data_IF_088445517136
#
_entry.id   IF_088445517136
#
_cell.length_a   1.000
_cell.length_b   1.000
_cell.length_c   1.000
_cell.angle_alpha   90.00
_cell.angle_beta   90.00
_cell.angle_gamma   90.00
#
_symmetry.space_group_name_H-M   'P 1'
#
loop_
_entity.id
_entity.type
_entity.pdbx_description
1 polymer ?
#
# COMPACT_ATOMS: atom_id res chain seq x y z
N UNK A 1 -3.68 -47.60 25.98
CA UNK A 1 -3.84 -47.68 24.50
C UNK A 1 -3.12 -46.35 23.83
N UNK A 2 -2.62 -45.70 23.72
CA UNK A 2 -2.12 -44.61 23.45
C UNK A 2 -3.04 -44.02 21.84
N UNK A 3 -3.22 -43.28 21.48
CA UNK A 3 -3.76 -42.66 20.63
C UNK A 3 -2.39 -41.83 19.77
N UNK A 4 -2.26 -42.44 18.77
CA UNK A 4 -1.19 -41.27 18.14
C UNK A 4 -1.73 -40.08 17.85
N UNK A 5 -0.72 -39.39 18.38
CA UNK A 5 -1.05 -37.59 18.90
C UNK A 5 -1.28 -36.91 17.38
N UNK A 6 -1.87 -37.12 16.36
CA UNK A 6 -2.22 -36.51 15.16
C UNK A 6 -1.93 -35.21 15.03
N UNK A 7 -0.96 -34.52 14.39
CA UNK A 7 -0.39 -33.21 14.67
C UNK A 7 -1.09 -32.46 13.35
N UNK A 8 -1.71 -31.55 13.30
CA UNK A 8 -2.20 -30.92 12.60
C UNK A 8 -1.58 -29.29 12.21
N UNK A 9 -1.03 -29.29 10.68
CA UNK A 9 -0.79 -27.83 10.80
C UNK A 9 -1.00 -27.14 10.03
N UNK A 10 -0.82 -25.51 10.81
CA UNK A 10 -1.57 -24.18 10.96
C UNK A 10 -2.04 -24.19 9.24
N UNK A 11 -3.31 -23.64 9.14
CA UNK A 11 -3.61 -22.83 7.64
C UNK A 11 -2.96 -21.11 8.32
N UNK A 12 -2.26 -20.57 7.46
CA UNK A 12 -1.72 -19.35 7.71
C UNK A 12 -2.71 -18.13 7.07
N UNK A 13 -3.10 -17.21 7.46
CA UNK A 13 -3.42 -15.81 6.39
C UNK A 13 -3.44 -14.78 6.89
N UNK A 14 -2.76 -13.77 6.10
CA UNK A 14 -2.45 -12.32 6.35
C UNK A 14 -3.64 -11.43 6.00
N UNK A 15 -4.46 -11.01 6.65
CA UNK A 15 -5.51 -9.43 6.34
C UNK A 15 -4.45 -8.56 6.23
N UNK A 16 -4.96 -7.73 5.26
CA UNK A 16 -4.42 -6.37 5.06
C UNK A 16 -5.88 -5.51 6.00
N UNK A 17 -4.88 -4.18 6.00
CA UNK A 17 -5.60 -3.13 6.96
C UNK A 17 -7.12 -2.66 6.35
N UNK A 18 -7.77 -2.44 7.45
CA UNK A 18 -9.39 -1.54 6.94
C UNK A 18 -8.13 0.00 6.61
N UNK A 19 -9.13 0.57 5.16
CA UNK A 19 -9.15 1.73 4.59
C UNK A 19 -9.66 2.58 5.58
N UNK A 20 -10.69 2.52 6.48
CA UNK A 20 -11.37 3.27 7.38
C UNK A 20 -9.98 3.65 8.70
N UNK A 21 -9.73 2.70 8.82
CA UNK A 21 -8.79 3.18 10.13
C UNK A 21 -7.60 3.46 9.89
N UNK A 22 -7.04 3.52 8.39
CA UNK A 22 -5.87 4.27 7.60
C UNK A 22 -6.59 6.16 7.60
N UNK A 23 -7.90 5.73 6.74
CA UNK A 23 -8.11 7.20 6.78
C UNK A 23 -8.15 7.91 7.92
N UNK A 24 -8.96 7.90 8.94
CA UNK A 24 -9.57 8.19 10.69
C UNK A 24 -8.32 8.36 11.56
N UNK A 25 -7.46 7.63 10.93
CA UNK A 25 -6.11 6.85 12.40
C UNK A 25 -4.59 7.29 11.97
N UNK A 26 -4.57 7.35 10.70
CA UNK A 26 -3.15 7.37 9.86
C UNK A 26 -2.64 5.92 10.52
N UNK A 27 -3.07 5.00 10.89
CA UNK A 27 -2.76 4.04 11.16
C UNK A 27 -3.06 2.76 10.65
N UNK A 28 -1.97 1.59 10.30
CA UNK A 28 -2.51 0.29 9.46
C UNK A 28 -2.08 -0.66 10.41
N UNK A 29 -3.28 -1.92 10.82
CA UNK A 29 -3.09 -2.81 11.83
C UNK A 29 -3.18 -4.28 10.54
N UNK A 30 -2.34 -4.78 10.48
CA UNK A 30 -2.22 -6.23 9.84
C UNK A 30 -2.83 -7.26 10.88
N UNK A 31 -3.22 -8.03 10.04
CA UNK A 31 -3.69 -9.37 11.22
C UNK A 31 -3.48 -10.45 10.43
N UNK A 32 -2.63 -11.42 11.04
CA UNK A 32 -2.63 -12.87 11.06
C UNK A 32 -3.18 -13.52 11.73
N UNK A 33 -3.94 -14.92 11.32
CA UNK A 33 -4.80 -15.84 12.03
C UNK A 33 -3.90 -17.38 11.36
N UNK A 34 -3.87 -18.26 12.58
CA UNK A 34 -3.25 -19.25 12.16
C UNK A 34 -4.64 -19.51 12.61
N UNK A 35 -4.98 -21.29 11.89
CA UNK A 35 -6.02 -21.81 11.83
C UNK A 35 -6.14 -23.37 11.40
N UNK A 36 -6.77 -24.10 12.46
CA UNK A 36 -6.90 -25.40 12.10
C UNK A 36 -5.97 -26.54 12.47
N UNK A 37 -4.73 -25.89 13.36
CA UNK A 37 -4.04 -26.25 14.16
C UNK A 37 -4.15 -27.25 15.61
N UNK A 38 -3.70 -28.50 15.96
CA UNK A 38 -3.13 -28.96 17.08
C UNK A 38 -2.11 -29.59 17.20
N UNK A 39 -1.45 -30.23 18.43
CA UNK A 39 -2.28 -29.05 19.57
C UNK A 39 -1.87 -27.79 19.58
N UNK A 40 -2.22 -27.41 20.82
CA UNK A 40 -2.51 -25.84 21.01
C UNK A 40 -1.18 -24.72 21.19
N UNK A 41 -0.03 -25.89 20.80
CA UNK A 41 1.25 -25.12 20.75
C UNK A 41 2.27 -24.92 19.55
N UNK A 42 1.44 -23.69 19.67
CA UNK A 42 1.89 -22.56 18.51
C UNK A 42 2.10 -20.82 18.43
N UNK A 43 3.48 -20.57 17.84
CA UNK A 43 3.68 -19.11 18.32
C UNK A 43 3.94 -18.58 16.73
N UNK A 44 3.49 -17.29 16.96
CA UNK A 44 3.48 -16.43 15.65
C UNK A 44 4.48 -14.73 15.90
N UNK A 45 5.23 -14.76 14.94
CA UNK A 45 6.27 -14.19 14.68
C UNK A 45 6.13 -13.47 13.39
N UNK A 46 6.59 -11.88 13.24
CA UNK A 46 6.02 -11.20 12.22
C UNK A 46 7.49 -10.70 12.08
N UNK A 47 8.05 -10.79 10.41
CA UNK A 47 8.77 -10.38 9.75
C UNK A 47 8.82 -8.85 9.28
N UNK A 48 9.57 -7.89 8.91
CA UNK A 48 9.40 -6.77 8.06
C UNK A 48 10.74 -6.71 7.28
N UNK A 49 10.93 -6.87 5.99
CA UNK A 49 11.40 -6.84 5.14
C UNK A 49 13.15 -7.57 5.31
N UNK A 50 12.35 -8.91 6.18
CA UNK A 50 13.31 -9.83 6.38
C UNK A 50 14.14 -10.08 7.77
N UNK A 51 13.60 -8.91 8.72
CA UNK A 51 14.41 -9.00 10.07
C UNK A 51 13.06 -9.34 10.72
N UNK A 52 12.82 -9.68 12.08
CA UNK A 52 12.27 -9.76 12.64
C UNK A 52 11.51 -8.17 13.67
N UNK A 53 10.07 -8.14 13.72
CA UNK A 53 9.27 -7.22 13.92
C UNK A 53 8.67 -7.69 15.56
N UNK A 54 8.98 -6.73 16.59
CA UNK A 54 8.21 -6.76 17.61
C UNK A 54 7.74 -5.51 18.13
N UNK A 55 8.01 -4.33 17.62
CA UNK A 55 7.50 -3.36 18.47
C UNK A 55 5.96 -3.41 17.40
N UNK A 56 5.15 -2.80 17.98
CA UNK A 56 3.39 -2.41 17.17
C UNK A 56 2.76 -4.37 17.31
N UNK A 57 3.20 -5.38 17.79
CA UNK A 57 2.35 -6.76 17.70
C UNK A 57 1.99 -6.67 18.82
N UNK A 58 0.97 -7.23 18.38
CA UNK A 58 -0.13 -8.22 19.96
C UNK A 58 -0.59 -9.43 19.25
N UNK A 59 -0.03 -10.06 20.27
CA UNK A 59 -0.59 -11.67 19.67
C UNK A 59 -1.66 -12.18 21.11
N UNK A 60 -2.62 -12.52 20.73
CA UNK A 60 -3.47 -13.02 21.53
C UNK A 60 -2.83 -14.02 22.80
N UNK A 61 -2.85 -14.00 24.34
CA UNK A 61 -2.99 -14.74 24.84
C UNK A 61 -3.03 -15.99 25.14
N UNK A 62 -3.96 -16.94 24.38
CA UNK A 62 -4.50 -17.64 24.26
C UNK A 62 -5.62 -18.36 22.64
N UNK A 63 -5.15 -19.46 22.37
CA UNK A 63 -5.59 -19.96 21.33
C UNK A 63 -7.02 -20.12 21.90
N UNK A 64 -7.64 -19.87 20.43
CA UNK A 64 -8.94 -19.83 20.90
C UNK A 64 -9.35 -21.57 19.75
N UNK A 65 -10.23 -22.03 21.07
CA UNK A 65 -10.28 -23.83 20.83
C UNK A 65 -11.42 -23.70 19.27
N UNK A 66 -11.60 -24.42 18.26
CA UNK A 66 -12.68 -23.84 17.41
C UNK A 66 -13.04 -25.87 17.21
N UNK A 67 -14.44 -26.56 17.73
CA UNK A 67 -14.60 -27.78 17.99
C UNK A 67 -13.06 -28.24 18.65
N UNK A 68 -12.89 -29.35 17.43
CA UNK A 68 -11.25 -30.51 17.47
C UNK A 68 -9.97 -29.35 17.67
N UNK A 69 -10.12 -28.85 16.62
CA UNK A 69 -8.60 -27.64 16.46
C UNK A 69 -8.39 -26.41 17.08
N UNK A 70 -7.37 -25.83 17.24
CA UNK A 70 -7.31 -24.47 17.41
C UNK A 70 -6.59 -23.31 16.65
N UNK A 71 -7.07 -21.98 16.64
CA UNK A 71 -6.81 -20.64 15.91
C UNK A 71 -5.74 -19.65 16.85
N UNK A 72 -4.97 -18.93 17.08
CA UNK A 72 -4.36 -17.93 17.08
C UNK A 72 -4.01 -16.94 15.98
N UNK A 73 -4.78 -16.04 16.62
CA UNK A 73 -4.60 -14.13 16.36
C UNK A 73 -3.73 -13.42 16.76
N UNK A 74 -2.71 -13.18 15.61
CA UNK A 74 -1.74 -12.16 15.90
C UNK A 74 -1.71 -10.47 15.00
N UNK A 75 -1.74 -9.60 15.76
CA UNK A 75 -2.03 -7.98 14.89
C UNK A 75 -0.39 -7.46 15.16
N UNK A 76 -0.44 -6.87 13.76
CA UNK A 76 1.03 -5.88 13.59
C UNK A 76 0.29 -4.89 13.06
N UNK A 77 0.59 -3.20 14.36
CA UNK A 77 -0.05 -2.35 13.96
C UNK A 77 1.17 -1.32 13.48
N UNK A 78 1.22 -0.78 12.47
CA UNK A 78 2.17 0.45 11.76
C UNK A 78 1.89 1.54 11.63
N UNK A 79 2.55 2.42 10.57
CA UNK A 79 2.13 4.02 10.61
C UNK A 79 1.58 3.42 9.12
N UNK A 80 0.11 4.61 8.58
CA UNK A 80 -0.06 3.82 7.35
C UNK A 80 1.07 4.56 6.53
N UNK A 81 2.40 4.86 6.35
CA UNK A 81 3.52 5.40 5.32
C UNK A 81 4.23 4.21 5.26
N UNK A 82 4.52 3.20 6.11
CA UNK A 82 4.73 2.10 6.42
C UNK A 82 4.10 0.65 5.12
N UNK A 83 2.77 1.41 5.78
CA UNK A 83 1.84 0.22 5.06
C UNK A 83 1.84 0.80 3.35
N UNK A 84 1.77 1.96 3.25
CA UNK A 84 1.65 2.57 1.80
C UNK A 84 3.29 2.15 0.39
N UNK A 85 4.25 2.08 1.16
CA UNK A 85 5.45 1.32 0.30
C UNK A 85 5.49 0.11 0.04
N UNK A 86 5.09 0.12 -1.44
CA UNK A 86 5.29 -1.29 -2.08
C UNK A 86 6.38 -2.30 -1.98
N UNK A 87 7.58 -1.54 -1.54
CA UNK A 87 8.24 -2.31 -1.45
C UNK A 87 8.76 -3.29 -0.28
N UNK A 88 7.90 -2.62 0.92
CA UNK A 88 8.02 -3.38 2.44
C UNK A 88 6.94 -4.85 1.86
N UNK A 89 8.28 -5.95 2.86
CA UNK A 89 7.20 -6.92 2.22
C UNK A 89 7.24 -7.89 4.31
N UNK A 90 5.95 -7.89 4.47
CA UNK A 90 5.49 -8.16 5.66
C UNK A 90 5.07 -9.52 5.31
N UNK A 91 5.72 -10.36 6.73
CA UNK A 91 5.39 -11.77 6.62
C UNK A 91 5.36 -12.04 8.04
N UNK A 92 4.36 -12.96 8.25
CA UNK A 92 3.92 -14.14 9.46
C UNK A 92 4.62 -15.69 9.60
N UNK A 93 5.24 -15.85 10.57
CA UNK A 93 5.93 -16.96 10.51
C UNK A 93 4.70 -17.50 11.53
N UNK A 94 4.74 -18.57 11.21
CA UNK A 94 3.57 -19.83 12.36
C UNK A 94 4.74 -20.85 12.57
N UNK A 95 5.51 -21.02 14.15
CA UNK A 95 6.42 -21.62 14.23
C UNK A 95 5.21 -23.29 15.25
N UNK A 96 5.43 -24.03 14.98
CA UNK A 96 4.78 -25.22 15.56
C UNK A 96 5.77 -26.62 15.83
N UNK A 97 5.30 -27.49 16.45
CA UNK A 97 6.05 -28.85 16.83
C UNK A 97 5.08 -30.09 15.85
N UNK A 98 6.32 -30.42 15.11
CA UNK A 98 6.11 -31.13 14.30
C UNK A 98 7.00 -32.87 14.69
N UNK A 99 6.04 -34.13 15.29
CA UNK A 99 6.91 -35.14 15.56
C UNK A 99 7.97 -34.66 16.59
N UNK A 100 8.71 -34.08 17.48
CA UNK A 100 9.55 -33.40 17.98
C UNK A 100 11.00 -32.42 17.24
N UNK A 101 9.71 -31.90 15.87
CA UNK A 101 11.22 -31.11 15.23
C UNK A 101 10.03 -29.71 15.23
N UNK A 102 11.25 -28.55 15.31
CA UNK A 102 10.44 -27.23 14.61
C UNK A 102 9.95 -27.36 13.75
N UNK A 103 9.00 -26.88 13.01
CA UNK A 103 8.46 -26.82 11.42
C UNK A 103 7.97 -25.15 11.55
N UNK A 104 7.91 -24.66 10.71
CA UNK A 104 7.11 -22.85 9.90
C UNK A 104 6.55 -23.13 8.92
N UNK A 105 5.52 -22.44 9.26
CA UNK A 105 4.71 -21.64 8.19
C UNK A 105 4.88 -19.98 7.25
N UNK A 106 5.39 -19.68 6.49
CA UNK A 106 5.83 -18.62 6.21
C UNK A 106 4.23 -18.00 5.44
N UNK A 107 3.97 -17.09 5.77
CA UNK A 107 3.10 -16.18 4.60
C UNK A 107 3.25 -15.02 4.57
N UNK A 108 3.65 -14.30 3.57
CA UNK A 108 3.58 -13.00 3.04
C UNK A 108 2.89 -12.32 2.42
N UNK A 109 2.68 -11.04 2.76
CA UNK A 109 2.02 -10.33 1.65
C UNK A 109 3.13 -8.70 1.37
N UNK A 110 2.80 -7.84 0.29
CA UNK A 110 3.44 -6.60 0.31
C UNK A 110 2.81 -5.65 0.62
N UNK A 111 3.37 -4.28 1.08
CA UNK A 111 2.78 -2.99 1.31
C UNK A 111 1.89 -2.47 -0.07
N UNK A 112 0.87 -1.87 0.47
CA UNK A 112 0.12 -1.46 -0.52
C UNK A 112 1.18 -0.27 -1.36
N UNK A 113 0.83 0.42 -2.70
CA UNK A 113 1.35 1.08 -3.34
C UNK A 113 0.48 2.59 -2.93
N UNK A 114 -0.98 2.04 -2.59
CA UNK A 114 -1.79 2.86 -2.12
C UNK A 114 -2.41 3.50 -3.71
N UNK A 115 -2.84 4.84 -3.91
CA UNK A 115 -3.49 5.01 -5.08
C UNK A 115 -2.25 6.21 -5.41
N UNK A 116 -1.25 6.02 -4.95
CA UNK A 116 0.12 7.52 -4.58
C UNK A 116 0.45 7.52 -5.61
N UNK A 117 0.28 8.07 -7.12
CA UNK A 117 0.79 7.81 -8.54
C UNK A 117 0.55 6.45 -9.59
N UNK A 118 -0.37 6.22 -9.32
CA UNK A 118 -0.54 5.46 -10.97
C UNK A 118 -0.18 5.85 -12.37
N UNK A 119 0.44 4.89 -12.94
CA UNK A 119 0.93 5.19 -14.23
C UNK A 119 -0.47 6.70 -14.76
N UNK A 120 -1.84 5.94 -15.08
CA UNK A 120 -3.18 6.81 -15.30
C UNK A 120 -3.16 7.99 -14.66
N UNK A 121 -2.81 8.14 -13.53
CA UNK A 121 -2.69 9.62 -12.41
C UNK A 121 -1.63 10.15 -13.47
N UNK A 122 -0.20 10.41 -13.84
CA UNK A 122 0.79 10.95 -13.89
C UNK A 122 0.48 11.22 -15.73
N UNK A 123 -0.51 10.08 -16.30
CA UNK A 123 -0.64 10.35 -17.90
C UNK A 123 -1.43 11.40 -17.87
N UNK A 124 -2.81 11.47 -17.13
CA UNK A 124 -3.73 12.73 -16.84
C UNK A 124 -3.22 13.73 -16.68
N UNK A 125 -2.41 13.71 -15.74
CA UNK A 125 -2.14 15.50 -15.05
C UNK A 125 -1.20 16.07 -16.12
N UNK A 126 -0.22 14.59 -17.04
CA UNK A 126 0.56 15.44 -18.26
C UNK A 126 0.45 15.71 -19.28
N UNK A 127 -0.98 15.11 -19.64
CA UNK A 127 -1.87 15.49 -20.57
C UNK A 127 -2.89 17.05 -20.67
N UNK A 128 -3.22 16.99 -19.32
CA UNK A 128 -3.35 18.40 -18.89
C UNK A 128 -2.31 19.38 -19.10
N UNK A 129 -1.21 19.19 -18.57
CA UNK A 129 0.04 20.36 -18.69
C UNK A 129 0.24 20.60 -19.75
N UNK A 130 0.10 19.66 -20.75
CA UNK A 130 0.80 19.78 -22.34
C UNK A 130 -0.55 20.48 -23.02
N UNK A 131 -1.93 19.91 -22.57
CA UNK A 131 -3.16 20.72 -23.37
C UNK A 131 -2.76 22.75 -22.90
N UNK A 132 -2.57 22.83 -21.40
CA UNK A 132 -2.31 24.12 -20.80
C UNK A 132 -1.51 24.64 -21.36
N UNK A 133 0.12 24.38 -21.99
CA UNK A 133 1.19 24.66 -22.79
C UNK A 133 0.20 24.98 -23.65
N UNK A 134 -0.39 24.27 -24.64
CA UNK A 134 -0.87 24.65 -25.93
C UNK A 134 -1.75 25.57 -25.96
N UNK A 135 -2.28 26.00 -25.28
CA UNK A 135 -3.55 26.71 -24.79
C UNK A 135 -2.48 28.61 -24.81
N UNK A 136 -1.61 28.16 -23.87
CA UNK A 136 -0.58 29.50 -23.66
C UNK A 136 0.22 29.91 -24.83
N UNK A 137 1.03 29.08 -25.59
CA UNK A 137 1.27 28.84 -26.88
C UNK A 137 0.63 29.52 -28.05
N UNK A 138 -1.13 29.20 -28.38
CA UNK A 138 -1.73 29.81 -28.50
C UNK A 138 -2.06 30.88 -28.95
N UNK A 139 -2.34 31.54 -27.43
CA UNK A 139 -2.77 32.81 -26.96
C UNK A 139 -1.66 33.91 -26.78
N UNK A 140 -0.27 33.35 -26.80
CA UNK A 140 0.93 34.28 -27.40
C UNK A 140 1.04 34.49 -28.71
N UNK A 141 0.45 33.37 -29.66
CA UNK A 141 0.61 33.90 -31.19
C UNK A 141 -0.57 34.83 -31.80
N UNK A 142 -1.70 34.75 -31.19
CA UNK A 142 -2.73 35.69 -31.09
C UNK A 142 -2.39 37.18 -30.40
N UNK A 143 -2.07 37.30 -29.67
CA UNK A 143 -1.11 38.49 -29.01
C UNK A 143 -0.14 39.32 -30.32
N UNK A 144 0.63 37.86 -30.41
CA UNK A 144 1.93 38.48 -31.21
C UNK A 144 1.29 39.24 -32.41
N UNK A 145 0.10 38.60 -32.89
CA UNK A 145 -0.56 39.29 -34.42
C UNK A 145 -1.18 40.46 -34.44
N UNK A 146 -2.32 40.36 -32.98
CA UNK A 146 -2.60 41.33 -33.15
C UNK A 146 -1.69 42.76 -32.56
N UNK A 147 -0.75 42.71 -32.01
CA UNK A 147 0.42 43.72 -31.49
C UNK A 147 0.51 44.27 -33.21
N UNK A 148 1.12 43.12 -33.96
CA UNK A 148 1.90 43.56 -35.03
C UNK A 148 0.65 44.23 -35.89
N UNK A 149 -0.55 43.91 -35.86
CA UNK A 149 -1.30 44.33 -36.49
C UNK A 149 -1.76 45.87 -36.31
N UNK A 150 -1.10 46.31 -35.26
CA UNK A 150 -1.47 47.85 -34.27
C UNK A 150 -0.64 48.38 -34.74
N UNK A 151 1.02 47.92 -34.96
CA UNK A 151 1.67 48.53 -35.15
C UNK A 151 1.96 49.10 -36.38
N UNK A 152 1.52 48.10 -37.68
CA UNK A 152 1.48 48.08 -38.80
C UNK A 152 0.22 49.67 -39.42
N UNK A 153 -0.93 49.27 -38.40
CA UNK A 153 -1.91 49.92 -38.44
C UNK A 153 -1.62 52.33 -38.21
N UNK A 154 -1.12 51.85 -37.17
CA UNK A 154 -0.14 53.12 -36.49
C UNK A 154 1.12 53.63 -37.47
N UNK A 155 2.31 52.62 -38.44
CA UNK A 155 2.76 53.33 -39.22
C UNK A 155 2.15 53.91 -40.32
N UNK A 156 1.06 53.53 -41.07
CA UNK A 156 0.07 53.79 -41.89
C UNK A 156 -0.48 55.23 -42.19
N UNK A 157 -1.11 55.19 -40.86
CA UNK A 157 -2.37 56.10 -40.38
C UNK A 157 -1.15 57.15 -39.90
N UNK A 158 0.23 57.47 -39.64
CA UNK A 158 0.93 58.34 -39.57
C UNK A 158 1.48 58.65 -40.83
N UNK A 159 1.88 57.76 -41.60
CA UNK A 159 2.43 57.94 -43.15
C UNK A 159 0.92 59.17 -43.95
N UNK A 160 0.16 59.30 -43.30
CA UNK A 160 -1.18 60.00 -43.72
C UNK A 160 -0.96 61.23 -43.31
N UNK A 161 -0.53 61.31 -42.05
CA UNK A 161 -0.66 62.83 -41.31
C UNK A 161 0.48 63.46 -41.41
N UNK A 162 1.49 63.23 -42.35
CA UNK A 162 2.73 64.16 -42.46
C UNK A 162 2.84 64.92 -43.92
N UNK A 163 2.09 66.13 -43.66
CA UNK A 163 2.12 66.95 -44.76
C UNK A 163 2.35 68.54 -43.85
#
# INVERSE_FOLDING_TARGET
MGKDKEILPPAVAIFSPSKQEIQQKNKATLVCLASGFYPDHLSLVWKMNGAERTEGVGTDEFSTRNESTYSLTSRLRISAQEWFNPLNRFECVANFFNNGTQESIHKFIYGDAGCALTEESYLWYGNSLKLTYLILCGKALLYAVLVSSLVWAAQAGGKLCRE
#
